data_IF_060870285563
#
_entry.id   IF_060870285563
#
_cell.length_a   1.000
_cell.length_b   1.000
_cell.length_c   1.000
_cell.angle_alpha   90.00
_cell.angle_beta   90.00
_cell.angle_gamma   90.00
#
_symmetry.space_group_name_H-M   'P 1'
#
loop_
_entity.id
_entity.type
_entity.pdbx_description
1 polymer ?
#
# COMPACT_ATOMS: atom_id res chain seq x y z
N UNK A 1 -7.57 14.29 26.84
CA UNK A 1 -8.16 15.25 28.01
C UNK A 1 -9.01 16.73 27.01
N UNK A 2 -7.81 16.98 26.04
CA UNK A 2 -8.93 17.90 25.04
C UNK A 2 -10.45 17.63 24.76
N UNK A 3 -10.51 16.31 24.29
CA UNK A 3 -11.90 15.97 23.29
C UNK A 3 -12.89 16.56 24.65
N UNK A 4 -12.74 15.91 25.63
CA UNK A 4 -13.90 16.08 26.68
C UNK A 4 -14.13 17.30 27.44
N UNK A 5 -13.05 18.19 27.43
CA UNK A 5 -13.38 19.70 28.03
C UNK A 5 -13.75 20.71 26.46
N UNK A 6 -13.20 19.87 24.79
CA UNK A 6 -14.27 20.85 23.59
C UNK A 6 -15.34 20.23 23.26
N UNK A 7 -15.62 18.83 23.84
CA UNK A 7 -17.43 18.54 23.95
C UNK A 7 -17.87 19.25 25.22
N UNK A 8 -17.76 19.37 26.05
CA UNK A 8 -17.80 20.43 27.18
C UNK A 8 -18.18 21.51 26.94
N UNK A 9 -17.05 22.14 26.36
CA UNK A 9 -17.45 23.71 25.78
C UNK A 9 -18.44 23.92 24.57
N UNK A 10 -18.31 22.77 23.84
CA UNK A 10 -19.35 22.65 22.91
C UNK A 10 -20.62 22.52 23.05
N UNK A 11 -21.32 21.78 23.84
CA UNK A 11 -22.14 21.85 24.58
C UNK A 11 -22.67 22.86 25.73
N UNK A 12 -21.88 23.35 26.58
CA UNK A 12 -22.16 24.54 27.27
C UNK A 12 -22.01 25.84 26.31
N UNK A 13 -21.51 25.91 25.28
CA UNK A 13 -21.55 27.28 24.06
C UNK A 13 -23.07 27.00 23.60
N UNK A 14 -23.60 25.76 23.47
CA UNK A 14 -24.86 25.27 22.48
C UNK A 14 -25.92 26.05 23.42
N UNK A 15 -26.15 25.10 24.82
CA UNK A 15 -26.55 25.90 25.95
C UNK A 15 -26.35 27.46 26.21
N UNK A 16 -25.77 28.19 25.94
CA UNK A 16 -25.32 29.65 26.43
C UNK A 16 -26.02 30.40 24.82
N UNK A 17 -25.62 29.65 23.79
CA UNK A 17 -26.60 30.60 22.37
C UNK A 17 -28.02 30.20 22.45
N UNK A 18 -28.32 28.93 23.29
CA UNK A 18 -29.86 29.07 23.50
C UNK A 18 -30.58 29.46 24.46
N UNK A 19 -29.65 30.60 25.13
CA UNK A 19 -30.88 31.24 26.26
C UNK A 19 -29.86 32.56 26.20
N UNK A 20 -31.11 33.36 26.31
CA UNK A 20 -31.25 34.91 26.67
C UNK A 20 -29.49 35.48 26.84
N UNK A 21 -28.66 34.76 27.28
CA UNK A 21 -27.52 35.28 27.41
C UNK A 21 -26.69 35.84 26.36
N UNK A 22 -26.69 35.04 25.25
CA UNK A 22 -26.23 35.60 23.90
C UNK A 22 -26.74 37.07 23.46
N UNK A 23 -27.82 37.26 23.60
CA UNK A 23 -28.40 38.23 22.98
C UNK A 23 -26.93 39.65 24.78
N UNK A 24 -27.34 39.56 25.78
CA UNK A 24 -27.02 40.06 27.07
C UNK A 24 -25.70 40.31 26.22
N UNK A 25 -24.78 39.23 25.70
CA UNK A 25 -23.19 39.42 25.50
C UNK A 25 -23.28 40.62 24.20
N UNK A 26 -24.11 40.10 23.32
CA UNK A 26 -24.59 40.76 22.08
C UNK A 26 -24.37 42.64 22.46
N UNK A 27 -25.32 42.34 23.08
CA UNK A 27 -26.07 44.00 24.15
C UNK A 27 -24.76 44.43 24.54
N UNK A 28 -23.94 43.93 25.86
CA UNK A 28 -22.97 44.68 26.18
C UNK A 28 -21.38 44.76 25.21
N UNK A 29 -21.43 43.96 24.49
CA UNK A 29 -20.52 44.26 22.83
C UNK A 29 -20.43 45.09 22.49
N UNK A 30 -22.13 46.01 22.24
CA UNK A 30 -22.08 46.87 21.40
C UNK A 30 -22.32 48.05 22.60
N UNK A 31 -22.81 47.79 23.54
CA UNK A 31 -22.54 49.16 24.37
C UNK A 31 -21.26 49.63 24.86
N UNK A 32 -20.52 48.86 25.01
CA UNK A 32 -19.23 49.07 25.74
C UNK A 32 -18.19 50.09 25.08
N UNK A 33 -18.08 49.85 23.83
CA UNK A 33 -17.94 50.87 22.74
C UNK A 33 -18.43 51.83 22.81
N UNK A 34 -19.73 51.93 22.45
CA UNK A 34 -20.63 53.27 22.37
C UNK A 34 -20.34 54.18 23.48
N UNK A 35 -19.79 54.05 24.67
CA UNK A 35 -19.45 54.84 25.65
C UNK A 35 -18.27 55.47 25.33
N UNK A 36 -17.42 54.92 24.31
CA UNK A 36 -16.04 55.48 23.72
C UNK A 36 -15.80 56.11 22.93
N UNK A 37 -16.46 55.87 22.11
CA UNK A 37 -16.69 56.08 20.41
C UNK A 37 -17.99 56.44 20.03
N UNK A 38 -18.81 57.51 19.60
CA UNK A 38 -19.47 57.95 19.37
C UNK A 38 -19.25 58.06 17.58
N UNK A 39 -20.15 57.27 16.66
CA UNK A 39 -19.77 57.31 15.59
C UNK A 39 -21.17 58.86 15.16
N UNK A 40 -20.18 59.35 14.18
CA UNK A 40 -20.94 60.92 14.22
C UNK A 40 -22.06 60.78 13.40
N UNK A 41 -22.31 59.82 12.25
CA UNK A 41 -22.91 59.96 10.98
C UNK A 41 -23.73 58.74 11.54
N UNK A 42 -25.33 58.23 11.04
CA UNK A 42 -26.47 57.24 10.96
C UNK A 42 -25.88 55.99 10.19
N UNK A 43 -25.16 55.90 9.20
CA UNK A 43 -24.97 54.91 8.42
C UNK A 43 -23.12 54.42 8.90
N UNK A 44 -22.95 54.97 10.21
CA UNK A 44 -21.67 53.68 10.49
C UNK A 44 -22.08 53.41 11.76
N UNK A 45 -22.98 53.86 12.58
CA UNK A 45 -23.68 52.96 13.54
C UNK A 45 -24.09 51.76 13.17
N UNK A 46 -25.06 51.45 11.61
CA UNK A 46 -25.77 50.37 11.44
C UNK A 46 -24.81 49.59 10.83
N UNK A 47 -23.81 50.06 10.11
CA UNK A 47 -21.90 49.40 9.90
C UNK A 47 -21.53 48.63 11.07
N UNK A 48 -21.69 49.57 12.25
CA UNK A 48 -20.88 48.66 13.25
C UNK A 48 -22.06 47.52 14.02
N UNK A 49 -22.78 47.67 13.93
CA UNK A 49 -23.79 47.01 14.58
C UNK A 49 -24.05 45.83 13.48
N UNK A 50 -23.93 46.12 12.38
CA UNK A 50 -24.02 44.81 11.39
C UNK A 50 -22.76 44.01 11.71
N UNK A 51 -21.57 44.78 11.43
CA UNK A 51 -19.89 44.06 11.89
C UNK A 51 -20.23 43.03 12.85
N UNK A 52 -20.34 43.24 14.06
CA UNK A 52 -20.33 43.08 15.59
C UNK A 52 -20.98 41.80 15.56
N UNK A 53 -22.17 42.13 15.16
CA UNK A 53 -23.21 40.48 15.14
C UNK A 53 -22.54 39.25 14.00
N UNK A 54 -22.06 40.27 12.71
CA UNK A 54 -21.56 39.05 11.84
C UNK A 54 -20.08 38.38 12.45
N UNK A 55 -19.43 39.26 13.09
CA UNK A 55 -18.24 38.61 13.49
C UNK A 55 -18.10 37.95 14.78
N UNK A 56 -18.58 37.87 15.63
CA UNK A 56 -19.42 37.11 16.76
C UNK A 56 -19.97 36.24 16.65
N UNK A 57 -20.31 35.73 15.62
CA UNK A 57 -20.87 34.68 15.08
C UNK A 57 -20.27 34.17 14.42
N UNK A 58 -19.54 34.64 13.35
CA UNK A 58 -18.72 33.71 12.35
C UNK A 58 -17.71 33.22 12.74
N UNK A 59 -16.49 33.76 14.20
CA UNK A 59 -15.45 32.98 14.61
C UNK A 59 -15.69 31.46 15.06
N UNK A 60 -17.40 31.48 16.41
CA UNK A 60 -17.62 30.16 16.53
C UNK A 60 -18.22 29.07 15.57
N UNK A 61 -19.06 29.74 14.48
CA UNK A 61 -19.00 28.80 13.64
C UNK A 61 -18.26 28.12 12.38
N UNK A 62 -17.43 29.11 12.35
CA UNK A 62 -15.94 28.48 11.76
C UNK A 62 -15.14 27.56 12.16
N UNK A 63 -15.16 28.10 14.13
CA UNK A 63 -14.62 26.94 14.73
C UNK A 63 -15.53 26.04 15.24
N UNK A 64 -16.02 25.15 14.84
CA UNK A 64 -16.82 24.40 15.06
C UNK A 64 -17.22 23.58 13.61
N UNK A 65 -17.06 24.17 12.35
CA UNK A 65 -17.18 23.31 11.26
C UNK A 65 -15.91 23.00 11.28
N UNK A 66 -14.56 23.96 11.19
CA UNK A 66 -13.54 23.15 10.95
C UNK A 66 -13.27 21.89 11.91
N UNK A 67 -14.04 21.86 12.87
CA UNK A 67 -13.88 20.62 14.03
C UNK A 67 -14.74 19.45 13.60
N UNK A 68 -15.69 19.69 13.07
CA UNK A 68 -16.18 18.60 12.46
C UNK A 68 -15.62 17.98 11.59
N UNK A 69 -14.93 18.74 10.64
CA UNK A 69 -14.47 18.53 8.71
C UNK A 69 -13.44 17.51 10.10
N UNK A 70 -12.46 18.39 10.56
CA UNK A 70 -11.21 17.53 11.36
C UNK A 70 -11.37 16.17 11.96
N UNK A 71 -12.94 16.03 12.84
CA UNK A 71 -13.09 14.83 13.12
C UNK A 71 -13.29 13.71 12.31
N UNK A 72 -14.33 14.16 10.90
CA UNK A 72 -14.29 13.05 9.69
C UNK A 72 -12.99 12.85 9.54
N UNK A 73 -12.08 13.45 8.82
CA UNK A 73 -10.86 13.55 8.39
C UNK A 73 -10.12 12.43 9.14
N UNK A 74 -9.87 12.26 9.95
CA UNK A 74 -9.05 12.16 11.30
C UNK A 74 -9.89 10.45 11.25
N UNK A 75 -10.90 10.23 11.17
CA UNK A 75 -11.60 9.22 10.59
C UNK A 75 -10.96 8.46 9.77
N UNK A 76 -11.15 9.24 8.89
CA UNK A 76 -11.02 8.71 7.31
C UNK A 76 -9.82 8.47 7.28
N UNK A 77 -8.38 8.95 7.57
CA UNK A 77 -7.26 8.73 7.45
C UNK A 77 -6.74 7.30 8.56
N UNK A 78 -7.53 7.52 9.43
CA UNK A 78 -7.17 6.33 10.51
C UNK A 78 -7.49 5.08 9.77
N UNK A 79 -8.88 5.14 9.34
CA UNK A 79 -9.39 3.96 8.37
C UNK A 79 -8.63 2.96 7.40
N UNK A 80 -7.98 4.35 6.68
CA UNK A 80 -7.32 4.48 5.70
C UNK A 80 -5.94 3.56 5.69
N UNK A 81 -5.31 4.24 7.13
CA UNK A 81 -3.97 4.09 7.61
C UNK A 81 -3.86 2.49 7.80
N UNK A 82 -5.25 1.99 8.70
CA UNK A 82 -5.49 1.13 9.32
C UNK A 82 -5.17 -0.52 8.16
N UNK A 83 -6.27 0.17 7.10
CA UNK A 83 -5.79 -0.81 5.77
C UNK A 83 -5.07 -0.57 5.19
N UNK A 84 -4.15 0.33 5.08
CA UNK A 84 -2.71 0.36 4.36
C UNK A 84 -2.15 -0.32 4.72
N UNK A 85 -1.76 -0.51 6.58
CA UNK A 85 -0.80 -1.23 7.46
C UNK A 85 -1.47 -2.89 7.22
N UNK A 86 -2.95 -3.19 6.61
CA UNK A 86 -2.79 -4.51 6.47
C UNK A 86 -2.29 -4.92 5.37
N UNK A 87 -3.12 -4.51 4.37
CA UNK A 87 -2.82 -4.45 2.81
C UNK A 87 -0.87 -4.76 3.01
N UNK A 88 0.03 -3.84 3.62
CA UNK A 88 1.33 -4.17 3.42
C UNK A 88 1.91 -5.05 3.85
N UNK A 89 1.30 -5.70 5.63
CA UNK A 89 1.61 -6.90 5.84
C UNK A 89 1.30 -8.38 5.13
N UNK A 90 0.17 -8.11 4.61
CA UNK A 90 -0.16 -9.26 3.38
C UNK A 90 1.02 -9.36 1.81
N UNK A 91 1.02 -8.47 1.52
CA UNK A 91 2.16 -7.86 0.81
C UNK A 91 3.87 -8.02 1.09
N UNK A 92 4.14 -8.43 2.18
CA UNK A 92 5.24 -8.65 2.90
C UNK A 92 5.13 -10.54 3.15
N UNK A 93 4.08 -11.04 3.42
CA UNK A 93 4.05 -11.92 3.66
C UNK A 93 4.20 -13.65 1.79
N UNK A 94 3.30 -12.37 1.02
CA UNK A 94 3.44 -12.62 -0.50
C UNK A 94 4.73 -12.88 -1.00
N UNK A 95 5.36 -11.40 -0.37
CA UNK A 95 7.38 -11.47 -0.96
C UNK A 95 7.85 -12.44 -0.36
N UNK A 96 7.47 -12.58 1.11
CA UNK A 96 8.09 -14.11 1.34
C UNK A 96 8.32 -14.87 0.98
N UNK A 97 6.76 -15.26 0.89
CA UNK A 97 6.66 -16.80 -0.10
C UNK A 97 7.12 -16.67 -1.34
N UNK A 98 7.13 -15.77 -2.13
CA UNK A 98 7.65 -16.15 -3.50
C UNK A 98 9.39 -15.85 -3.52
N UNK A 99 9.50 -15.62 -2.54
CA UNK A 99 11.07 -15.53 -2.44
C UNK A 99 11.59 -17.07 -1.91
N UNK A 100 10.58 -17.82 -1.20
CA UNK A 100 10.63 -18.87 -0.91
C UNK A 100 10.79 -20.19 -2.36
N UNK A 101 9.98 -19.89 -3.03
CA UNK A 101 9.36 -20.21 -4.30
C UNK A 101 10.35 -20.28 -5.30
N UNK A 102 11.25 -19.31 -5.36
CA UNK A 102 12.28 -18.85 -6.13
C UNK A 102 13.12 -19.77 -5.35
N UNK A 103 14.21 -19.75 -3.86
CA UNK A 103 15.42 -20.48 -3.64
C UNK A 103 14.76 -21.91 -4.28
N UNK A 104 13.40 -22.52 -4.00
CA UNK A 104 13.24 -23.56 -4.55
C UNK A 104 13.38 -24.20 -5.85
N UNK A 105 12.94 -22.84 -6.42
CA UNK A 105 13.43 -23.02 -8.03
C UNK A 105 14.64 -23.08 -8.72
N UNK A 106 15.51 -22.35 -8.03
CA UNK A 106 17.12 -22.13 -8.11
C UNK A 106 17.41 -24.22 -7.51
N UNK A 107 17.13 -24.41 -6.22
CA UNK A 107 17.22 -26.05 -6.24
C UNK A 107 17.13 -26.99 -7.37
N UNK A 108 16.41 -26.87 -7.90
CA UNK A 108 15.31 -27.51 -8.86
C UNK A 108 16.31 -27.24 -10.05
N UNK A 109 16.55 -25.67 -10.43
CA UNK A 109 17.11 -25.91 -11.75
C UNK A 109 18.69 -26.05 -11.59
N UNK A 110 19.56 -26.36 -10.35
CA UNK A 110 20.52 -26.85 -10.57
C UNK A 110 20.72 -28.35 -10.02
N UNK A 111 19.45 -28.89 -9.66
CA UNK A 111 19.70 -30.81 -10.02
C UNK A 111 18.99 -31.25 -11.07
N UNK A 112 18.53 -30.37 -12.19
CA UNK A 112 18.24 -30.14 -13.96
C UNK A 112 19.63 -30.18 -14.12
N UNK A 113 20.67 -29.29 -13.64
CA UNK A 113 21.94 -29.18 -14.35
C UNK A 113 22.63 -30.52 -14.16
N UNK A 114 22.74 -31.03 -12.90
CA UNK A 114 23.47 -32.10 -12.41
C UNK A 114 22.99 -33.29 -13.49
N UNK A 115 21.63 -33.88 -13.40
CA UNK A 115 21.03 -34.59 -14.02
C UNK A 115 21.29 -34.61 -15.42
N UNK A 116 21.28 -33.16 -15.98
CA UNK A 116 21.68 -33.23 -17.55
C UNK A 116 23.19 -33.71 -17.64
N UNK A 117 24.02 -33.30 -16.84
CA UNK A 117 25.48 -33.17 -17.21
C UNK A 117 25.64 -35.13 -16.91
N UNK A 118 25.16 -35.64 -15.85
CA UNK A 118 24.85 -37.23 -15.68
C UNK A 118 24.65 -38.20 -17.10
N UNK A 119 23.51 -37.58 -17.57
CA UNK A 119 22.67 -38.24 -19.25
C UNK A 119 23.71 -37.86 -20.03
N UNK A 120 24.29 -36.89 -20.09
CA UNK A 120 25.79 -36.60 -21.38
C UNK A 120 26.26 -37.47 -21.26
N UNK A 121 27.15 -37.36 -20.29
CA UNK A 121 28.45 -38.22 -19.84
C UNK A 121 27.74 -39.93 -20.11
N UNK A 122 26.30 -40.57 -19.72
CA UNK A 122 26.12 -42.09 -20.21
C UNK A 122 26.12 -42.19 -21.93
N UNK A 123 25.62 -40.60 -22.23
CA UNK A 123 24.81 -40.88 -23.69
C UNK A 123 26.31 -41.02 -24.41
N UNK A 124 27.46 -40.32 -23.91
CA UNK A 124 28.74 -40.06 -24.51
C UNK A 124 29.31 -41.44 -24.35
N UNK A 125 29.06 -42.30 -23.28
CA UNK A 125 29.81 -44.14 -23.32
C UNK A 125 28.89 -44.57 -23.92
N UNK A 126 28.02 -44.47 -24.11
CA UNK A 126 26.86 -45.58 -25.21
C UNK A 126 27.40 -45.40 -26.84
N UNK A 127 27.75 -43.49 -26.69
CA UNK A 127 28.06 -43.65 -27.96
C UNK A 127 29.38 -44.43 -28.73
N UNK A 128 30.26 -44.09 -27.84
CA UNK A 128 31.52 -44.96 -27.46
C UNK A 128 31.52 -46.72 -27.75
N UNK A 129 30.56 -47.36 -26.83
CA UNK A 129 30.13 -48.84 -27.16
C UNK A 129 29.29 -49.20 -28.47
N UNK A 130 28.89 -47.68 -29.07
CA UNK A 130 28.29 -48.34 -30.27
C UNK A 130 29.15 -48.41 -31.65
N UNK A 131 30.22 -47.48 -31.37
CA UNK A 131 31.56 -47.52 -32.24
C UNK A 131 32.04 -48.96 -32.03
N UNK A 132 32.68 -49.40 -30.72
CA UNK A 132 33.04 -50.80 -30.98
C UNK A 132 32.87 -51.98 -31.58
N UNK A 133 31.20 -51.06 -31.32
CA UNK A 133 30.62 -52.39 -31.66
C UNK A 133 30.19 -52.46 -32.88
N UNK A 134 30.57 -51.35 -33.58
CA UNK A 134 30.40 -51.21 -35.61
C UNK A 134 32.20 -52.08 -35.93
N UNK A 135 32.72 -51.36 -35.11
CA UNK A 135 34.10 -51.96 -35.43
C UNK A 135 34.42 -53.47 -35.79
N UNK A 136 33.47 -53.73 -34.38
CA UNK A 136 33.72 -55.34 -34.38
C UNK A 136 32.70 -56.31 -35.44
N UNK A 137 31.63 -55.22 -35.93
CA UNK A 137 30.74 -55.71 -37.15
C UNK A 137 31.50 -56.12 -37.98
N UNK A 138 32.41 -54.99 -38.57
CA UNK A 138 33.38 -54.76 -39.32
C UNK A 138 34.75 -55.93 -39.98
N UNK A 139 34.83 -56.16 -38.64
CA UNK A 139 35.98 -57.22 -38.84
C UNK A 139 35.12 -58.88 -39.13
N UNK A 140 33.88 -58.74 -38.41
CA UNK A 140 33.18 -60.20 -38.37
C UNK A 140 33.02 -60.39 -39.83
N UNK A 141 32.55 -59.33 -40.49
CA UNK A 141 32.44 -59.02 -41.93
C UNK A 141 33.30 -59.76 -42.66
N UNK A 142 34.47 -59.04 -42.72
CA UNK A 142 36.03 -59.32 -43.43
C UNK A 142 36.13 -61.13 -42.96
N UNK A 143 36.02 -61.61 -42.00
CA UNK A 143 36.03 -62.93 -41.46
C UNK A 143 35.00 -63.71 -42.30
N UNK A 144 33.52 -63.47 -42.43
CA UNK A 144 33.11 -64.23 -43.03
C UNK A 144 33.07 -64.17 -44.72
N UNK A 145 33.79 -63.46 -45.23
CA UNK A 145 34.10 -62.89 -47.04
C UNK A 145 35.21 -63.68 -46.98
N UNK A 146 36.00 -63.91 -46.37
CA UNK A 146 37.47 -64.68 -46.48
C UNK A 146 36.97 -66.01 -46.64
N UNK A 147 36.38 -66.62 -44.82
CA UNK A 147 35.62 -67.75 -45.52
C UNK A 147 34.83 -68.20 -45.83
N UNK A 148 34.06 -67.50 -46.81
CA UNK A 148 32.95 -67.98 -48.31
C UNK A 148 34.22 -67.66 -49.36
N UNK A 149 35.25 -67.16 -49.33
CA UNK A 149 36.55 -67.17 -50.22
C UNK A 149 36.67 -68.24 -50.51
N UNK A 150 37.44 -69.06 -49.37
CA UNK A 150 38.05 -70.25 -49.06
C UNK A 150 37.24 -71.18 -49.45
N UNK A 151 35.76 -71.14 -49.25
CA UNK A 151 34.88 -72.45 -49.47
C UNK A 151 34.62 -72.29 -50.78
N UNK A 152 35.07 -71.44 -51.88
CA UNK A 152 34.57 -71.68 -53.28
C UNK A 152 35.56 -71.58 -54.19
N UNK A 153 36.87 -71.90 -53.41
CA UNK A 153 38.19 -72.17 -53.66
C UNK A 153 38.74 -73.93 -53.55
N UNK A 154 38.10 -74.39 -53.04
CA UNK A 154 37.77 -76.12 -52.86
C UNK A 154 36.67 -76.65 -53.50
#
# INVERSE_FOLDING_TARGET
MIRRFNAWLGDKLALWFSTMACFYIIFGLVIVPLFFQHPNTLVEWVEYVVQTIFQGIALPVIGYVARIAGEKDEKVIGETHDTVMEELALVKEELALAREQYDTLQKVEKIISETHGTVMEELTLVKEELEMAREQHVVLQKVIDELQQHLKEK
#
